data_IF_266723370716
#
_entry.id   IF_266723370716
#
_cell.length_a   1.000
_cell.length_b   1.000
_cell.length_c   1.000
_cell.angle_alpha   90.00
_cell.angle_beta   90.00
_cell.angle_gamma   90.00
#
_symmetry.space_group_name_H-M   'P 1'
#
loop_
_entity.id
_entity.type
_entity.pdbx_description
1 polymer ?
#
# COMPACT_ATOMS: atom_id res chain seq x y z
N UNK A 1 22.24 -5.08 15.44
CA UNK A 1 20.65 -4.58 14.63
C UNK A 1 20.74 -3.48 13.66
N UNK A 2 21.62 -2.81 13.40
CA UNK A 2 21.82 -1.51 12.38
C UNK A 2 22.04 -2.28 11.20
N UNK A 3 23.26 -3.15 10.84
CA UNK A 3 23.28 -3.91 9.46
C UNK A 3 22.16 -4.95 9.00
N UNK A 4 21.55 -5.44 9.97
CA UNK A 4 19.91 -6.04 9.85
C UNK A 4 19.19 -5.16 9.25
N UNK A 5 18.84 -3.76 9.45
CA UNK A 5 17.85 -3.22 9.85
C UNK A 5 18.35 -2.66 8.01
N UNK A 6 19.20 -2.19 7.47
CA UNK A 6 19.33 -1.69 6.06
C UNK A 6 19.54 -3.27 5.14
N UNK A 7 19.89 -4.38 5.51
CA UNK A 7 19.98 -5.21 4.55
C UNK A 7 18.84 -6.45 4.64
N UNK A 8 18.11 -6.13 5.78
CA UNK A 8 16.76 -7.05 5.81
C UNK A 8 15.59 -6.21 5.89
N UNK A 9 15.54 -5.50 7.29
CA UNK A 9 14.02 -4.95 7.60
C UNK A 9 13.54 -3.80 6.20
N UNK A 10 14.22 -2.90 5.62
CA UNK A 10 14.28 -2.03 4.64
C UNK A 10 13.84 -2.82 3.42
N UNK A 11 14.33 -3.87 2.59
CA UNK A 11 14.08 -4.50 1.75
C UNK A 11 13.12 -5.28 1.65
N UNK A 12 12.70 -6.17 3.23
CA UNK A 12 11.28 -6.83 3.32
C UNK A 12 10.00 -5.81 3.32
N UNK A 13 10.22 -4.81 3.75
CA UNK A 13 9.38 -3.53 4.35
C UNK A 13 9.01 -3.21 2.83
N UNK A 14 9.97 -2.94 1.76
CA UNK A 14 9.50 -1.98 0.64
C UNK A 14 8.29 -3.37 -0.33
N UNK A 15 8.98 -4.00 -0.17
CA UNK A 15 8.24 -5.73 -0.79
C UNK A 15 7.48 -6.00 -0.44
N UNK A 16 6.90 -6.37 0.76
CA UNK A 16 5.58 -6.51 1.48
C UNK A 16 4.43 -5.48 1.05
N UNK A 17 5.16 -4.09 1.31
CA UNK A 17 4.27 -3.31 1.08
C UNK A 17 3.66 -3.13 -0.36
N UNK A 18 4.57 -3.28 -1.18
CA UNK A 18 4.15 -3.70 -2.31
C UNK A 18 3.36 -4.56 -3.47
N UNK A 19 3.29 -5.69 -2.22
CA UNK A 19 2.80 -6.86 -2.69
C UNK A 19 1.91 -7.46 -2.36
N UNK A 20 1.55 -7.30 -0.47
CA UNK A 20 0.41 -7.54 -0.15
C UNK A 20 -0.19 -6.15 0.90
N UNK A 21 -1.50 -6.01 0.48
CA UNK A 21 -2.35 -4.55 1.02
C UNK A 21 -3.46 -5.30 0.85
N UNK A 22 -4.18 -3.65 1.31
CA UNK A 22 -5.73 -4.44 1.85
C UNK A 22 -6.62 -3.24 0.81
N UNK A 23 -7.26 -3.95 0.19
CA UNK A 23 -8.60 -3.05 -0.98
C UNK A 23 -9.65 -2.43 0.01
N UNK A 24 -10.41 -1.13 -0.12
CA UNK A 24 -11.42 -0.30 0.60
C UNK A 24 -12.01 0.02 -0.75
N UNK A 25 -13.48 -0.78 -0.96
CA UNK A 25 -14.33 -0.02 -1.60
C UNK A 25 -15.40 1.18 -0.71
N UNK A 26 -15.15 2.06 -1.56
CA UNK A 26 -15.79 3.38 -0.53
C UNK A 26 -16.85 4.42 -1.39
N UNK A 27 -18.02 5.18 -0.69
CA UNK A 27 -18.37 5.98 -1.28
C UNK A 27 -17.65 7.20 -0.56
N UNK A 28 -16.86 8.02 -1.74
CA UNK A 28 -16.66 9.45 -1.00
C UNK A 28 -17.82 10.48 -1.24
N UNK A 29 -17.62 11.27 -0.35
CA UNK A 29 -18.69 12.48 -0.05
C UNK A 29 -18.39 13.39 -2.05
N UNK A 30 -19.85 13.52 -2.70
CA UNK A 30 -19.66 14.13 -3.52
C UNK A 30 -18.83 13.37 -5.26
N UNK A 31 -18.43 12.73 -5.19
CA UNK A 31 -17.37 11.37 -5.70
C UNK A 31 -18.33 10.51 -6.18
N UNK A 32 -17.59 9.50 -7.66
CA UNK A 32 -18.06 8.59 -7.48
C UNK A 32 -17.92 7.79 -6.66
N UNK A 33 -17.96 6.36 -6.66
CA UNK A 33 -17.52 5.08 -5.72
C UNK A 33 -16.36 4.80 -6.57
N UNK A 34 -15.04 4.85 -5.35
CA UNK A 34 -13.85 4.62 -5.81
C UNK A 34 -13.08 3.49 -4.63
N UNK A 35 -12.33 2.49 -5.46
CA UNK A 35 -11.75 1.13 -4.82
C UNK A 35 -9.80 2.13 -4.26
N UNK A 36 -10.00 2.11 -2.80
CA UNK A 36 -8.63 3.02 -2.41
C UNK A 36 -8.04 1.48 -2.07
N UNK A 37 -6.12 2.10 -1.83
CA UNK A 37 -5.56 0.79 -1.60
C UNK A 37 -4.81 0.99 -0.49
N UNK A 38 -4.13 0.30 0.46
CA UNK A 38 -3.72 0.89 1.69
C UNK A 38 -4.27 -0.16 2.78
N UNK A 39 -2.54 -0.41 3.72
CA UNK A 39 -3.15 -0.69 5.38
C UNK A 39 -2.06 -0.23 5.89
N UNK A 40 -2.57 0.05 7.00
CA UNK A 40 -3.95 -0.01 7.70
C UNK A 40 -4.65 1.11 7.29
N UNK A 41 -4.48 2.22 6.36
CA UNK A 41 -5.30 3.33 6.18
C UNK A 41 -5.22 3.13 4.35
N UNK A 42 -6.51 3.76 3.53
CA UNK A 42 -6.47 4.26 2.15
C UNK A 42 -5.17 5.05 1.94
N UNK A 43 -4.50 4.79 1.55
CA UNK A 43 -3.13 5.56 1.34
C UNK A 43 -3.66 6.34 -0.57
N UNK A 44 -4.23 5.45 -1.04
CA UNK A 44 -4.41 5.92 -2.89
C UNK A 44 -5.74 5.16 -3.32
N UNK A 45 -5.65 6.17 -4.27
CA UNK A 45 -7.16 5.89 -4.64
C UNK A 45 -6.84 6.36 -6.45
N UNK A 46 -8.15 5.91 -7.64
CA UNK A 46 -7.61 6.33 -8.87
C UNK A 46 -8.37 7.72 -9.10
N UNK A 47 -7.65 8.96 -9.48
CA UNK A 47 -8.32 9.95 -9.65
C UNK A 47 -9.35 10.29 -10.60
N UNK A 48 -10.95 10.61 -10.13
CA UNK A 48 -12.17 11.24 -10.53
C UNK A 48 -11.75 11.61 -12.69
N UNK A 49 -10.86 12.40 -12.23
CA UNK A 49 -10.98 13.54 -13.81
C UNK A 49 -10.10 13.08 -14.71
N UNK A 50 -9.30 12.07 -14.53
CA UNK A 50 -8.38 11.43 -15.59
C UNK A 50 -7.69 10.22 -15.59
N UNK A 51 -7.88 9.75 -16.42
CA UNK A 51 -7.70 7.95 -16.63
C UNK A 51 -6.21 7.73 -16.24
N UNK A 52 -5.93 6.79 -15.58
CA UNK A 52 -4.50 6.36 -14.95
C UNK A 52 -4.12 7.82 -14.23
N UNK A 53 -4.53 8.58 -13.36
CA UNK A 53 -4.29 9.36 -12.44
C UNK A 53 -4.83 8.54 -10.97
N UNK A 54 -3.69 8.92 -10.14
CA UNK A 54 -3.46 8.45 -8.50
C UNK A 54 -4.18 10.12 -8.06
N UNK A 55 -4.66 9.42 -6.87
CA UNK A 55 -4.97 10.29 -5.52
C UNK A 55 -4.23 9.79 -4.46
N UNK A 56 -2.84 10.01 -4.19
CA UNK A 56 -2.14 9.97 -2.94
C UNK A 56 -2.13 10.80 -2.03
N UNK A 57 -2.33 10.41 -0.89
CA UNK A 57 -2.44 10.40 0.78
C UNK A 57 -1.15 10.77 1.16
N UNK A 58 -0.57 11.72 1.60
CA UNK A 58 0.89 11.49 2.46
C UNK A 58 0.64 11.11 3.67
N UNK A 59 -0.08 11.41 5.05
CA UNK A 59 0.22 11.29 5.94
C UNK A 59 -0.09 9.90 5.90
N UNK A 60 -1.62 9.27 5.49
CA UNK A 60 -2.04 7.92 5.52
C UNK A 60 -0.62 6.55 4.80
N UNK A 61 -0.25 7.63 3.69
CA UNK A 61 1.11 5.92 3.05
C UNK A 61 2.12 6.42 3.66
N UNK A 62 2.44 7.43 4.97
CA UNK A 62 3.52 6.97 6.18
C UNK A 62 3.12 6.60 7.13
N UNK A 63 1.92 6.34 7.71
CA UNK A 63 1.61 5.67 8.44
C UNK A 63 1.76 4.35 8.33
N UNK A 64 1.11 3.95 6.55
CA UNK A 64 1.48 2.96 6.45
C UNK A 64 2.39 2.06 6.00
N UNK A 65 3.64 2.95 5.65
CA UNK A 65 4.64 2.51 5.45
C UNK A 65 5.21 2.24 6.46
N UNK A 66 5.47 2.97 7.90
CA UNK A 66 5.76 2.61 8.69
C UNK A 66 5.22 1.59 9.74
N UNK A 67 3.65 0.96 9.89
CA UNK A 67 3.52 -0.07 10.14
C UNK A 67 4.55 -1.19 9.31
N UNK A 68 4.17 -1.50 7.72
CA UNK A 68 4.81 -2.35 7.50
C UNK A 68 6.21 -2.57 8.49
N UNK A 69 6.87 -1.11 8.29
CA UNK A 69 8.34 -1.52 8.69
C UNK A 69 8.46 -1.79 10.18
N UNK A 70 7.33 -1.46 11.02
CA UNK A 70 7.53 -1.54 12.39
C UNK A 70 7.12 -3.46 12.23
N UNK A 71 6.22 -3.75 11.87
CA UNK A 71 5.97 -5.03 11.63
C UNK A 71 7.37 -5.93 11.25
N UNK A 72 7.82 -5.43 10.51
CA UNK A 72 9.51 -6.22 10.01
C UNK A 72 10.27 -6.24 10.76
N UNK A 73 10.64 -4.95 11.55
CA UNK A 73 11.71 -4.70 12.59
C UNK A 73 11.29 -5.22 13.75
N UNK A 74 10.26 -5.56 14.36
CA UNK A 74 9.61 -6.03 15.25
C UNK A 74 10.57 -8.00 14.88
N UNK A 75 9.70 -8.23 14.01
CA UNK A 75 10.19 -9.80 14.02
C UNK A 75 11.33 -9.78 13.95
N UNK A 76 12.37 -8.83 12.91
CA UNK A 76 13.78 -9.26 12.66
C UNK A 76 14.37 -9.11 14.19
N UNK A 77 13.50 -8.26 14.72
CA UNK A 77 14.08 -8.19 16.12
C UNK A 77 14.33 -9.01 16.93
N UNK A 78 12.75 -10.08 17.28
CA UNK A 78 12.68 -10.64 18.15
C UNK A 78 13.46 -12.12 17.61
N UNK A 79 13.19 -12.43 16.43
CA UNK A 79 14.12 -13.84 16.03
C UNK A 79 15.74 -13.58 16.32
N UNK A 80 15.99 -12.35 15.86
CA UNK A 80 17.94 -12.10 16.25
C UNK A 80 17.72 -11.88 17.54
N UNK A 81 17.12 -11.62 18.14
CA UNK A 81 17.18 -11.65 19.79
C UNK A 81 17.03 -12.85 20.53
N UNK A 82 16.22 -13.71 20.42
CA UNK A 82 15.19 -14.71 21.51
C UNK A 82 15.78 -15.86 20.70
N UNK A 83 15.48 -16.37 19.26
CA UNK A 83 15.59 -17.37 18.50
C UNK A 83 16.86 -17.41 17.72
N UNK A 84 17.78 -16.79 16.82
CA UNK A 84 19.05 -17.10 16.25
C UNK A 84 19.44 -16.05 16.00
N UNK A 85 20.73 -15.78 16.30
CA UNK A 85 21.11 -14.60 15.53
C UNK A 85 21.54 -14.76 14.30
N UNK A 86 21.05 -13.89 13.66
CA UNK A 86 20.87 -13.98 12.08
C UNK A 86 22.03 -13.02 11.43
N UNK A 87 22.71 -14.30 10.60
CA UNK A 87 24.39 -13.77 9.42
C UNK A 87 23.48 -13.52 8.07
N UNK A 88 23.42 -12.56 7.44
CA UNK A 88 22.84 -12.34 6.24
C UNK A 88 23.74 -12.33 5.33
N UNK A 89 23.62 -13.32 4.19
CA UNK A 89 24.20 -14.06 3.02
C UNK A 89 24.38 -12.83 1.93
N UNK A 90 25.26 -12.56 1.04
CA UNK A 90 25.58 -11.50 0.54
C UNK A 90 24.61 -11.69 -0.52
N UNK A 91 24.67 -12.98 -1.10
CA UNK A 91 23.45 -13.03 -2.28
C UNK A 91 22.02 -12.48 -2.16
N UNK A 92 21.62 -13.27 -0.41
CA UNK A 92 20.38 -13.05 -0.55
C UNK A 92 19.83 -11.40 -0.07
N UNK A 93 20.97 -10.85 0.43
CA UNK A 93 21.00 -9.16 0.59
C UNK A 93 20.67 -8.30 -0.80
N UNK A 94 21.67 -8.64 -1.59
CA UNK A 94 21.59 -8.82 -3.53
C UNK A 94 20.32 -8.45 -4.00
N UNK A 95 20.00 -9.75 -3.95
CA UNK A 95 18.61 -10.12 -4.34
C UNK A 95 17.50 -9.29 -4.01
N UNK A 96 17.50 -9.30 -2.34
CA UNK A 96 16.54 -8.39 -1.53
C UNK A 96 16.09 -6.72 -2.65
N UNK A 97 17.56 -6.42 -2.63
CA UNK A 97 17.95 -4.78 -2.68
C UNK A 97 17.10 -4.98 -4.06
N UNK A 98 17.81 -6.12 -5.27
CA UNK A 98 17.44 -5.95 -6.69
C UNK A 98 16.39 -5.57 -6.58
N UNK A 99 15.33 -6.51 -6.11
CA UNK A 99 13.46 -6.58 -5.69
C UNK A 99 12.99 -4.74 -5.66
N UNK A 100 13.61 -4.65 -4.27
CA UNK A 100 13.00 -3.40 -3.86
C UNK A 100 13.99 -2.39 -4.54
N UNK A 101 14.36 -2.29 -5.24
CA UNK A 101 14.78 -0.92 -6.01
C UNK A 101 14.01 -1.65 -7.48
N UNK A 102 13.65 -2.12 -8.07
CA UNK A 102 13.15 -2.57 -9.15
C UNK A 102 11.45 -2.05 -8.83
N UNK A 103 11.00 -2.19 -7.78
CA UNK A 103 9.64 -1.75 -7.05
C UNK A 103 9.69 -0.74 -6.82
N UNK A 104 10.59 0.22 -6.51
CA UNK A 104 11.00 1.81 -6.05
C UNK A 104 10.94 2.74 -7.66
N UNK A 105 11.72 1.74 -8.26
CA UNK A 105 12.04 2.37 -9.64
C UNK A 105 10.66 2.77 -10.43
N UNK A 106 9.85 1.68 -10.41
CA UNK A 106 8.45 1.37 -11.11
C UNK A 106 7.42 2.04 -10.28
N UNK A 107 7.17 2.43 -9.36
CA UNK A 107 6.74 3.37 -7.69
C UNK A 107 6.41 4.79 -8.41
N UNK A 108 8.34 4.88 -8.71
CA UNK A 108 8.33 6.84 -9.27
C UNK A 108 8.17 6.93 -10.33
N UNK A 109 8.53 5.98 -11.35
CA UNK A 109 7.43 5.95 -12.61
C UNK A 109 6.56 5.95 -12.82
N UNK A 110 5.19 5.89 -12.10
CA UNK A 110 4.05 5.92 -11.77
C UNK A 110 3.69 7.42 -11.08
N UNK A 111 4.42 7.59 -9.89
CA UNK A 111 3.88 8.89 -9.45
C UNK A 111 4.57 10.29 -10.04
N UNK A 112 5.42 9.80 -11.01
CA UNK A 112 5.82 11.26 -11.89
C UNK A 112 5.05 11.60 -12.99
N UNK A 113 3.59 10.96 -13.10
CA UNK A 113 2.27 11.40 -14.24
C UNK A 113 2.17 12.97 -13.45
N UNK A 114 1.99 13.88 -13.95
CA UNK A 114 1.52 15.00 -13.48
C UNK A 114 0.40 15.44 -13.57
N UNK A 115 -0.31 14.27 -13.78
CA UNK A 115 -2.42 14.04 -13.67
C UNK A 115 -2.27 13.42 -12.22
N UNK A 116 -1.45 13.25 -11.52
CA UNK A 116 -1.55 12.25 -10.13
C UNK A 116 -1.51 13.95 -9.10
N UNK A 117 -2.60 13.60 -8.18
CA UNK A 117 -2.69 14.55 -7.24
C UNK A 117 -2.06 14.14 -5.53
N UNK A 118 -1.50 14.90 -4.85
CA UNK A 118 -0.73 14.41 -3.46
C UNK A 118 -1.31 15.33 -2.88
N UNK A 119 -2.02 14.58 -1.83
CA UNK A 119 -2.53 15.76 -0.68
C UNK A 119 -2.15 15.25 0.82
N UNK A 120 -1.47 16.30 1.99
CA UNK A 120 -1.14 15.35 2.79
C UNK A 120 -1.98 14.99 3.44
N UNK A 121 -2.98 15.18 3.33
CA UNK A 121 -3.89 14.42 4.33
C UNK A 121 -5.34 14.38 3.52
N UNK A 122 -6.23 13.10 3.33
CA UNK A 122 -7.26 12.88 2.78
C UNK A 122 -8.61 14.11 3.13
N UNK A 123 -8.76 14.81 1.92
CA UNK A 123 -9.59 16.67 1.96
C UNK A 123 -10.60 15.75 2.28
N UNK A 124 -11.40 14.98 2.03
CA UNK A 124 -13.21 14.13 2.06
C UNK A 124 -13.05 12.95 2.95
N UNK A 125 -14.44 12.85 3.12
CA UNK A 125 -15.13 12.27 3.75
C UNK A 125 -15.68 10.92 3.02
N UNK A 126 -15.65 9.78 3.78
CA UNK A 126 -15.88 8.45 2.98
C UNK A 126 -16.88 7.29 3.52
N UNK A 127 -17.47 6.68 3.04
CA UNK A 127 -18.25 5.73 3.94
C UNK A 127 -17.70 4.49 3.45
N UNK A 128 -16.78 3.57 4.12
CA UNK A 128 -16.75 2.65 3.81
C UNK A 128 -17.88 1.43 3.25
N UNK A 129 -17.63 0.46 2.32
CA UNK A 129 -18.68 -0.47 1.97
C UNK A 129 -17.95 -1.77 2.58
N UNK A 130 -17.48 -2.00 2.14
CA UNK A 130 -16.74 -3.14 1.60
C UNK A 130 -14.78 -3.32 1.94
N UNK A 131 -14.25 -4.41 2.48
CA UNK A 131 -12.98 -4.34 2.71
C UNK A 131 -12.15 -5.67 2.22
N UNK A 132 -11.34 -5.75 2.02
CA UNK A 132 -10.53 -7.19 2.08
C UNK A 132 -8.94 -7.05 1.75
N UNK A 133 -8.53 -8.14 2.14
CA UNK A 133 -7.08 -8.40 1.71
C UNK A 133 -6.67 -8.42 0.49
N UNK A 134 -5.64 -8.17 -0.49
CA UNK A 134 -5.10 -8.56 -1.79
C UNK A 134 -3.85 -8.80 -1.83
N UNK A 135 -3.12 -9.74 -2.87
CA UNK A 135 -1.57 -9.74 -3.22
C UNK A 135 -2.02 -8.53 -4.37
N UNK A 136 -1.31 -7.71 -5.24
CA UNK A 136 -0.66 -7.10 -6.11
C UNK A 136 -1.13 -7.73 -7.35
N UNK A 137 -1.49 -9.09 -7.70
CA UNK A 137 -1.30 -9.71 -8.69
C UNK A 137 -2.77 -10.19 -8.85
N UNK A 138 -3.42 -10.07 -7.74
CA UNK A 138 -4.90 -10.99 -7.77
C UNK A 138 -6.10 -9.10 -8.38
N UNK A 139 -6.65 -10.18 -9.27
CA UNK A 139 -7.98 -8.82 -10.16
C UNK A 139 -8.77 -9.18 -8.85
N UNK A 140 -9.51 -8.00 -8.15
CA UNK A 140 -10.86 -8.63 -7.36
C UNK A 140 -11.66 -7.59 -8.57
N UNK A 141 -12.66 -7.72 -9.75
CA UNK A 141 -13.66 -7.28 -9.77
C UNK A 141 -14.61 -7.13 -9.00
N UNK A 142 -14.76 -5.54 -8.77
CA UNK A 142 -15.74 -4.61 -8.10
C UNK A 142 -17.06 -5.23 -8.12
N UNK A 143 -17.65 -5.58 -6.64
CA UNK A 143 -19.18 -6.53 -6.78
C UNK A 143 -19.66 -5.26 -6.59
N UNK A 144 -20.76 -5.95 -8.02
CA UNK A 144 -21.78 -5.03 -8.90
C UNK A 144 -22.79 -4.68 -7.53
N UNK A 145 -22.85 -3.73 -7.01
CA UNK A 145 -23.97 -3.33 -6.10
C UNK A 145 -24.76 -2.50 -7.12
N UNK A 146 -25.43 -3.17 -7.39
CA UNK A 146 -27.10 -2.33 -7.82
C UNK A 146 -27.37 -1.90 -7.26
N UNK A 147 -27.01 -0.39 -6.52
CA UNK A 147 -28.07 0.56 -5.67
C UNK A 147 -29.12 -0.10 -6.66
N UNK A 148 -30.34 -0.76 -5.94
CA UNK A 148 -31.63 -0.95 -6.14
C UNK A 148 -32.25 0.50 -5.67
N UNK A 149 -32.72 1.80 -6.92
CA UNK A 149 -33.45 2.45 -6.66
C UNK A 149 -34.90 2.51 -5.99
N UNK A 150 -34.68 2.70 -4.53
CA UNK A 150 -35.89 2.66 -3.84
C UNK A 150 -37.03 3.24 -4.53
N UNK A 151 -36.93 3.85 -6.27
CA UNK A 151 -38.26 5.08 -6.21
C UNK A 151 -39.10 3.84 -7.46
N UNK A 152 -39.07 2.15 -7.60
CA UNK A 152 -39.63 1.39 -8.04
C UNK A 152 -40.67 0.35 -7.37
N UNK A 153 -41.05 1.27 -6.87
CA UNK A 153 -42.66 0.37 -6.71
C UNK A 153 -43.90 1.15 -6.85
#
# INVERSE_FOLDING_TARGET
MKSLIIKLVIPLTVISFATFTKWWYTLPVDAPDTMFIGFPFPYVGSGWHTSLSLQVFVAEFVADLLTYFLFWFILVFCINRFIVKLKTHKVVTISLWTFCGLIIAFSILLAVNKDNLFYIKRPFGMKVIETGYQFSWQHKQRSGYIISDPETK
#
